data_IF_208834727927
#
_entry.id   IF_208834727927
#
_cell.length_a   1.000
_cell.length_b   1.000
_cell.length_c   1.000
_cell.angle_alpha   90.00
_cell.angle_beta   90.00
_cell.angle_gamma   90.00
#
_symmetry.space_group_name_H-M   'P 1'
#
loop_
_entity.id
_entity.type
_entity.pdbx_description
1 polymer ?
#
# COMPACT_ATOMS: atom_id res chain seq x y z
N UNK A 1 -10.41 3.72 -7.09
CA UNK A 1 -9.60 3.32 -5.89
C UNK A 1 -9.46 1.82 -6.14
N UNK A 2 -8.41 1.35 -5.91
CA UNK A 2 -7.92 -0.02 -6.06
C UNK A 2 -8.37 -1.06 -4.76
N UNK A 3 -8.32 -2.10 -4.73
CA UNK A 3 -8.49 -2.69 -4.29
C UNK A 3 -7.09 -3.89 -3.96
N UNK A 4 -6.34 -4.07 -3.04
CA UNK A 4 -5.29 -5.35 -2.61
C UNK A 4 -5.01 -5.62 -1.31
N UNK A 5 -3.71 -6.14 -1.09
CA UNK A 5 -3.26 -7.21 0.04
C UNK A 5 -2.09 -6.67 0.58
N UNK A 6 -1.72 -6.05 1.40
CA UNK A 6 -0.91 -5.91 2.23
C UNK A 6 0.01 -6.75 1.95
N UNK A 7 1.29 -6.65 1.25
CA UNK A 7 2.25 -8.11 1.32
C UNK A 7 2.91 -8.12 2.45
N UNK A 8 3.73 -7.07 2.85
CA UNK A 8 4.54 -6.73 3.74
C UNK A 8 4.36 -5.10 4.36
N UNK A 9 4.38 -5.08 5.32
CA UNK A 9 4.74 -3.48 5.69
C UNK A 9 5.91 -3.93 7.30
N UNK A 10 7.25 -2.99 6.87
CA UNK A 10 7.78 -2.68 8.06
C UNK A 10 7.73 -1.30 8.94
N UNK A 11 7.17 -1.31 9.88
CA UNK A 11 6.42 0.03 10.82
C UNK A 11 8.07 0.85 10.92
N UNK A 12 9.09 -0.38 11.38
CA UNK A 12 9.87 0.72 11.47
C UNK A 12 10.73 1.65 10.60
N UNK A 13 10.63 1.15 9.47
CA UNK A 13 11.51 2.05 8.30
C UNK A 13 10.22 2.70 7.89
N UNK A 14 9.00 2.46 7.71
CA UNK A 14 8.14 3.70 7.25
C UNK A 14 7.56 2.88 5.77
N UNK A 15 7.57 1.51 5.42
CA UNK A 15 7.26 1.50 3.93
C UNK A 15 6.66 -0.02 4.17
N UNK A 16 6.48 -0.28 3.05
CA UNK A 16 5.83 -1.83 2.30
C UNK A 16 5.28 -1.97 1.10
N UNK A 17 4.84 -2.89 0.88
CA UNK A 17 4.08 -3.62 -0.40
C UNK A 17 3.17 -3.66 -0.28
N UNK A 18 1.97 -3.55 -1.52
CA UNK A 18 0.95 -3.93 -1.46
C UNK A 18 0.82 -4.84 -2.70
N UNK A 19 0.23 -5.64 -2.98
CA UNK A 19 -0.42 -6.83 -4.31
C UNK A 19 -1.63 -6.61 -4.38
N UNK A 20 -1.76 -5.68 -6.03
CA UNK A 20 -3.16 -5.31 -6.08
C UNK A 20 -4.15 -6.79 -6.86
N UNK A 21 -5.23 -6.33 -6.86
CA UNK A 21 -5.96 -7.06 -8.10
C UNK A 21 -5.51 -7.94 -9.18
N UNK A 22 -4.12 -7.51 -9.36
CA UNK A 22 -4.13 -7.55 -10.61
C UNK A 22 -2.40 -8.30 -10.46
N UNK A 23 -1.98 -8.82 -9.17
CA UNK A 23 -0.80 -9.33 -9.11
C UNK A 23 0.14 -8.22 -9.16
N UNK A 24 0.30 -7.31 -8.97
CA UNK A 24 1.08 -6.07 -9.30
C UNK A 24 1.95 -5.35 -8.05
N UNK A 25 2.59 -5.62 -7.84
CA UNK A 25 3.56 -4.84 -6.59
C UNK A 25 3.35 -3.49 -6.20
N UNK A 26 3.05 -2.94 -5.36
CA UNK A 26 2.91 -1.14 -5.60
C UNK A 26 3.52 -0.98 -3.79
N UNK A 27 4.44 0.13 -4.42
CA UNK A 27 5.12 0.52 -2.94
C UNK A 27 4.51 1.17 -2.12
N UNK A 28 4.60 1.07 -1.10
CA UNK A 28 3.17 2.37 0.25
C UNK A 28 4.10 2.22 1.19
N UNK A 29 3.96 4.40 1.49
CA UNK A 29 4.93 4.89 2.30
C UNK A 29 3.84 5.14 3.58
N UNK A 30 4.78 5.16 4.78
CA UNK A 30 3.79 5.13 5.69
C UNK A 30 2.82 6.53 6.08
N UNK A 31 3.30 7.39 5.29
CA UNK A 31 2.56 9.07 4.61
C UNK A 31 1.80 8.37 3.83
N UNK A 32 1.86 7.39 3.72
CA UNK A 32 0.98 7.16 2.61
C UNK A 32 -0.62 6.50 2.92
N UNK A 33 -0.71 5.91 4.23
CA UNK A 33 -1.25 5.50 4.95
C UNK A 33 -2.74 6.16 5.71
N UNK A 34 -4.11 6.06 5.51
CA UNK A 34 -5.17 6.72 6.17
C UNK A 34 -5.15 5.79 7.12
N UNK A 35 -5.08 4.87 7.50
CA UNK A 35 -5.09 3.85 8.95
C UNK A 35 -3.96 2.78 8.79
N UNK A 36 -3.87 2.17 9.90
CA UNK A 36 -3.14 1.53 10.25
C UNK A 36 -3.11 0.07 9.88
N UNK A 37 -2.09 -0.32 8.88
CA UNK A 37 -2.54 -1.52 8.07
C UNK A 37 -1.29 -2.75 8.57
N UNK A 38 -1.18 -3.93 8.54
CA UNK A 38 -0.59 -4.92 8.79
C UNK A 38 -0.70 -6.20 7.84
N UNK A 39 0.37 -6.76 7.72
CA UNK A 39 0.74 -7.90 6.85
C UNK A 39 -0.48 -8.67 6.54
N UNK A 40 -1.09 -8.76 5.24
CA UNK A 40 -2.05 -9.53 4.89
C UNK A 40 -3.26 -8.61 4.83
N UNK A 41 -3.52 -7.96 5.39
CA UNK A 41 -4.87 -6.97 5.16
C UNK A 41 -5.28 -6.27 4.00
N UNK A 42 -6.58 -6.78 3.89
CA UNK A 42 -7.18 -6.33 3.07
C UNK A 42 -7.27 -5.16 2.87
N UNK A 43 -6.64 -4.30 1.63
CA UNK A 43 -6.98 -2.53 1.88
C UNK A 43 -7.78 -1.95 0.62
N UNK A 44 -8.09 -0.77 0.67
CA UNK A 44 -7.97 0.13 -0.76
C UNK A 44 -7.08 1.16 -0.84
N UNK A 45 -6.73 1.52 -1.98
CA UNK A 45 -5.65 2.63 -2.57
C UNK A 45 -5.70 3.13 -3.41
N UNK A 46 -5.54 4.05 -3.33
CA UNK A 46 -5.28 5.25 -5.06
C UNK A 46 -3.46 5.03 -5.07
N UNK A 47 -3.74 4.70 -6.35
CA UNK A 47 -2.07 4.98 -7.22
C UNK A 47 -1.59 6.07 -7.53
N UNK A 48 -0.09 6.82 -7.33
CA UNK A 48 0.00 7.61 -7.72
C UNK A 48 1.72 7.77 -7.93
N UNK A 49 2.04 8.29 -9.36
CA UNK A 49 3.77 8.05 -9.54
C UNK A 49 4.47 8.75 -8.66
N UNK A 50 5.43 7.93 -8.13
CA UNK A 50 6.50 8.77 -7.44
C UNK A 50 7.98 8.47 -7.95
N UNK A 51 8.89 8.97 -7.48
CA UNK A 51 10.00 8.94 -8.41
C UNK A 51 10.79 7.58 -9.07
N UNK A 52 10.08 6.76 -8.18
CA UNK A 52 10.90 5.19 -8.13
C UNK A 52 9.61 4.67 -8.83
N UNK A 53 8.71 5.10 -9.00
CA UNK A 53 7.37 3.78 -9.68
C UNK A 53 6.07 4.53 -8.94
N UNK A 54 4.95 3.65 -9.17
CA UNK A 54 3.94 3.66 -8.69
C UNK A 54 3.70 3.64 -7.25
N UNK A 55 3.52 4.43 -6.38
CA UNK A 55 2.66 4.50 -4.83
C UNK A 55 1.72 4.38 -4.77
N UNK A 56 1.42 3.59 -3.41
CA UNK A 56 -0.34 4.05 -2.99
C UNK A 56 0.24 4.81 -1.57
N UNK A 57 -1.03 5.50 -2.03
CA UNK A 57 -1.88 6.64 -1.56
C UNK A 57 -2.83 6.48 -0.80
N UNK A 58 -3.75 6.74 0.08
CA UNK A 58 -4.68 7.31 0.77
C UNK A 58 -5.16 5.76 1.12
N UNK A 59 -4.16 4.73 1.81
CA UNK A 59 -4.30 3.29 2.14
C UNK A 59 -5.49 3.43 3.51
N UNK A 60 -6.62 2.44 2.86
CA UNK A 60 -7.85 2.20 4.12
C UNK A 60 -7.38 0.92 3.99
N UNK A 61 -8.26 0.17 5.01
CA UNK A 61 -8.65 -1.08 4.91
C UNK A 61 -9.91 -0.95 4.53
N UNK A 62 -10.28 -2.51 3.77
CA UNK A 62 -11.34 -2.35 3.17
C UNK A 62 -12.43 -2.67 3.83
#
# INVERSE_FOLDING_TARGET
MKTGTVKFFNETKGFGFIKDDAGQEIFVHATGLSEKVKENDTVTFEVAEGRKGLNAVNVKKA
#
